data_IF_336635125243
#
_entry.id   IF_336635125243
#
_cell.length_a   1.000
_cell.length_b   1.000
_cell.length_c   1.000
_cell.angle_alpha   90.00
_cell.angle_beta   90.00
_cell.angle_gamma   90.00
#
_symmetry.space_group_name_H-M   'P 1'
#
loop_
_entity.id
_entity.type
_entity.pdbx_description
1 polymer ?
#
# COMPACT_ATOMS: atom_id res chain seq x y z
N UNK A 1 12.22 74.53 5.71
CA UNK A 1 13.43 73.98 5.87
C UNK A 1 13.84 73.00 6.31
N UNK A 2 14.31 71.68 5.91
CA UNK A 2 15.25 71.15 6.12
C UNK A 2 14.53 69.55 7.27
N UNK A 3 14.91 68.16 7.23
CA UNK A 3 15.30 67.28 5.73
C UNK A 3 15.07 65.89 6.61
N UNK A 4 15.18 65.22 5.49
CA UNK A 4 15.01 63.64 5.58
C UNK A 4 16.36 63.31 5.92
N UNK A 5 16.15 61.96 6.97
CA UNK A 5 17.28 60.37 7.12
C UNK A 5 16.86 59.62 6.67
N UNK A 6 17.61 59.34 5.42
CA UNK A 6 17.38 57.73 5.37
C UNK A 6 18.82 57.35 5.72
N UNK A 7 18.50 56.07 6.10
CA UNK A 7 20.36 55.21 6.36
C UNK A 7 20.82 54.59 5.32
N UNK A 8 21.42 54.98 4.52
CA UNK A 8 22.52 54.25 3.49
C UNK A 8 23.03 52.28 4.25
N UNK A 9 23.08 51.77 3.49
CA UNK A 9 23.84 50.88 3.58
C UNK A 9 24.58 50.17 2.54
N UNK A 10 25.71 50.20 2.30
CA UNK A 10 26.34 50.27 0.66
C UNK A 10 27.15 49.21 0.44
N UNK A 11 27.21 49.02 -0.96
CA UNK A 11 27.50 47.67 -1.99
C UNK A 11 28.96 47.40 -1.57
N UNK A 12 29.20 46.28 -1.69
CA UNK A 12 30.43 45.57 -2.07
C UNK A 12 30.62 44.95 -3.03
N UNK A 13 31.39 44.75 -4.02
CA UNK A 13 31.84 43.80 -4.87
C UNK A 13 32.74 43.25 -4.79
N UNK A 14 33.10 41.91 -5.18
CA UNK A 14 34.68 41.21 -5.67
C UNK A 14 34.43 39.99 -5.82
N UNK A 15 34.59 38.80 -6.21
CA UNK A 15 35.60 38.70 -7.63
C UNK A 15 35.64 37.59 -8.10
N UNK A 16 35.45 37.40 -9.47
CA UNK A 16 35.56 36.18 -10.06
C UNK A 16 36.90 35.85 -10.58
N UNK A 17 37.35 34.58 -10.11
CA UNK A 17 38.51 34.14 -9.97
C UNK A 17 38.59 32.39 -10.03
N UNK A 18 38.71 32.67 -11.94
CA UNK A 18 38.71 31.26 -12.98
C UNK A 18 40.00 30.58 -12.85
N UNK A 19 40.39 29.63 -12.23
CA UNK A 19 41.38 28.50 -12.00
C UNK A 19 41.03 26.91 -12.32
N UNK A 20 41.49 27.07 -13.64
CA UNK A 20 40.87 25.73 -13.99
C UNK A 20 42.12 24.64 -13.80
N UNK A 21 41.62 23.61 -13.19
CA UNK A 21 42.25 22.32 -13.03
C UNK A 21 41.48 21.32 -13.73
N UNK A 22 42.09 20.57 -14.30
CA UNK A 22 41.29 19.25 -15.06
C UNK A 22 40.67 18.32 -14.10
N UNK A 23 39.49 18.46 -13.95
CA UNK A 23 38.06 17.41 -13.63
C UNK A 23 38.16 16.26 -14.58
N UNK A 24 38.64 15.48 -14.66
CA UNK A 24 38.01 14.20 -15.56
C UNK A 24 36.42 14.22 -15.33
N UNK A 25 35.38 14.37 -16.75
CA UNK A 25 34.33 14.36 -16.45
C UNK A 25 34.12 12.82 -16.24
N UNK A 26 33.95 12.31 -15.00
CA UNK A 26 32.96 11.31 -14.22
C UNK A 26 31.32 11.29 -14.89
N UNK A 27 31.51 11.02 -16.25
CA UNK A 27 30.35 10.82 -17.23
C UNK A 27 29.47 10.00 -15.62
N UNK A 28 28.34 10.61 -15.19
CA UNK A 28 27.34 10.37 -14.50
C UNK A 28 26.23 9.70 -15.10
N UNK A 29 26.26 8.49 -14.92
CA UNK A 29 25.52 7.08 -15.68
C UNK A 29 23.66 7.69 -15.37
N UNK A 30 23.32 9.03 -15.14
CA UNK A 30 22.40 9.69 -15.45
C UNK A 30 21.25 9.25 -16.81
N UNK A 31 22.05 8.95 -17.87
CA UNK A 31 21.81 8.57 -19.37
C UNK A 31 21.47 7.23 -19.31
N UNK A 32 21.92 6.39 -18.52
CA UNK A 32 21.28 4.68 -18.64
C UNK A 32 20.35 4.50 -17.10
N UNK A 33 20.36 5.35 -16.74
CA UNK A 33 19.12 5.63 -15.89
C UNK A 33 17.47 5.70 -16.10
N UNK A 34 17.90 6.87 -17.91
CA UNK A 34 16.79 7.34 -17.47
C UNK A 34 15.61 6.58 -19.01
N UNK A 35 16.72 5.32 -19.30
CA UNK A 35 16.47 4.09 -20.65
C UNK A 35 15.37 2.96 -20.02
N UNK A 36 15.66 2.89 -18.52
CA UNK A 36 14.46 2.47 -18.10
C UNK A 36 13.22 2.49 -18.02
N UNK A 37 12.92 3.42 -17.92
CA UNK A 37 11.19 4.06 -18.35
C UNK A 37 10.66 3.56 -19.14
N UNK A 38 9.66 2.87 -18.59
CA UNK A 38 8.58 1.83 -19.76
C UNK A 38 9.33 0.95 -20.43
N UNK A 39 9.71 -1.00 -19.19
CA UNK A 39 9.65 -1.55 -20.06
C UNK A 39 8.06 -2.39 -19.74
N UNK A 40 7.58 -2.44 -21.15
CA UNK A 40 6.18 -3.08 -21.26
C UNK A 40 6.59 -4.28 -20.75
N UNK A 41 5.44 -4.71 -19.42
CA UNK A 41 5.62 -6.48 -19.25
C UNK A 41 5.97 -7.53 -20.15
N UNK A 42 6.75 -7.98 -20.53
CA UNK A 42 6.59 -9.06 -21.79
C UNK A 42 5.22 -9.95 -21.35
N UNK A 43 4.99 -10.61 -22.48
CA UNK A 43 4.07 -11.56 -22.99
C UNK A 43 4.22 -13.37 -21.73
N UNK A 44 5.44 -13.15 -21.67
CA UNK A 44 6.47 -14.30 -21.05
C UNK A 44 7.15 -14.01 -20.36
N UNK A 45 7.44 -14.47 -18.86
CA UNK A 45 8.66 -14.68 -18.02
C UNK A 45 8.39 -15.67 -17.32
N UNK A 46 9.70 -16.57 -17.42
CA UNK A 46 10.33 -17.83 -16.38
C UNK A 46 11.50 -17.23 -15.51
N UNK A 47 11.48 -17.53 -14.60
CA UNK A 47 12.52 -17.45 -13.43
C UNK A 47 13.50 -18.32 -13.88
N UNK A 48 14.76 -18.54 -14.19
CA UNK A 48 15.69 -19.66 -14.30
C UNK A 48 16.09 -19.95 -13.15
N UNK A 49 16.18 -21.66 -12.97
CA UNK A 49 16.90 -22.26 -12.02
C UNK A 49 16.02 -21.86 -10.89
N UNK A 50 14.80 -21.38 -10.74
CA UNK A 50 13.93 -21.55 -9.57
C UNK A 50 13.88 -22.80 -8.59
N UNK A 51 14.57 -22.85 -7.00
CA UNK A 51 14.60 -24.03 -6.52
C UNK A 51 12.99 -24.42 -6.22
N UNK A 52 13.12 -25.49 -6.08
CA UNK A 52 11.89 -25.79 -5.68
C UNK A 52 12.35 -26.99 -4.33
N UNK A 53 11.69 -27.08 -3.77
CA UNK A 53 11.85 -27.54 -2.20
C UNK A 53 10.51 -28.29 -1.52
N UNK A 54 10.22 -29.30 -0.63
CA UNK A 54 9.33 -29.98 -0.05
C UNK A 54 9.19 -28.94 0.73
N UNK A 55 8.21 -29.01 1.66
CA UNK A 55 8.03 -28.52 3.10
C UNK A 55 8.09 -29.23 4.22
N UNK A 56 9.12 -28.51 5.59
CA UNK A 56 9.48 -29.51 6.42
C UNK A 56 8.79 -30.24 7.47
N UNK A 57 7.70 -29.14 7.71
CA UNK A 57 6.11 -29.47 8.87
C UNK A 57 5.73 -29.88 7.80
N UNK A 58 3.88 -30.47 8.66
CA UNK A 58 2.82 -30.23 7.70
C UNK A 58 1.83 -29.43 7.69
N UNK A 59 2.38 -28.24 8.18
CA UNK A 59 1.95 -26.83 8.16
C UNK A 59 2.89 -25.85 7.99
N UNK A 60 3.64 -26.02 7.32
CA UNK A 60 4.93 -24.95 6.75
C UNK A 60 4.75 -24.50 5.17
N UNK A 61 4.20 -24.71 4.45
CA UNK A 61 4.09 -24.16 3.07
C UNK A 61 4.36 -22.88 2.62
N UNK A 62 4.06 -21.95 3.58
CA UNK A 62 4.25 -20.64 3.71
C UNK A 62 5.83 -20.41 4.05
N UNK A 63 6.61 -21.02 5.21
CA UNK A 63 7.81 -20.98 4.98
C UNK A 63 8.91 -21.46 4.34
N UNK A 64 8.20 -22.85 3.68
CA UNK A 64 9.32 -23.31 2.41
C UNK A 64 8.74 -22.41 1.44
N UNK A 65 7.67 -21.93 0.98
CA UNK A 65 7.63 -20.83 -0.56
C UNK A 65 8.69 -19.85 -0.09
N UNK A 66 8.71 -19.27 1.24
CA UNK A 66 9.29 -18.24 1.51
C UNK A 66 10.97 -18.66 1.25
N UNK A 67 11.47 -20.19 1.50
CA UNK A 67 13.13 -20.68 1.74
C UNK A 67 13.17 -20.62 0.18
N UNK A 68 12.13 -21.47 -0.80
CA UNK A 68 12.62 -21.24 -2.10
C UNK A 68 12.89 -19.92 -2.74
N UNK A 69 12.15 -18.54 -2.50
CA UNK A 69 12.45 -17.16 -2.87
C UNK A 69 13.94 -16.95 -2.30
N UNK A 70 14.01 -17.21 -1.27
CA UNK A 70 15.65 -16.61 -0.45
C UNK A 70 16.80 -17.70 -0.88
N UNK A 71 16.92 -18.75 -1.22
CA UNK A 71 17.37 -19.53 -1.90
C UNK A 71 17.91 -19.60 -3.47
N UNK A 72 16.70 -18.73 -3.88
CA UNK A 72 16.81 -18.09 -5.03
C UNK A 72 17.71 -17.38 -5.56
N UNK A 73 17.66 -16.35 -4.48
CA UNK A 73 18.65 -15.17 -4.18
C UNK A 73 19.93 -15.62 -3.13
N UNK A 74 20.28 -16.58 -3.00
CA UNK A 74 21.32 -17.33 -3.10
C UNK A 74 21.24 -17.11 -1.24
N UNK A 75 20.94 -16.98 -0.42
CA UNK A 75 20.81 -16.07 1.01
C UNK A 75 19.67 -17.02 1.77
N UNK A 76 19.39 -18.88 0.95
CA UNK A 76 18.22 -19.66 2.16
C UNK A 76 18.03 -18.91 3.97
N UNK A 77 16.68 -18.95 3.36
CA UNK A 77 16.54 -18.95 5.08
C UNK A 77 15.62 -19.96 5.20
N UNK A 78 15.86 -20.83 6.30
CA UNK A 78 14.92 -22.17 6.52
C UNK A 78 13.27 -22.17 7.48
N UNK A 79 12.98 -22.94 7.46
CA UNK A 79 11.84 -23.03 7.89
C UNK A 79 11.89 -23.09 9.12
N UNK A 80 12.47 -23.57 9.86
CA UNK A 80 12.84 -23.87 11.43
C UNK A 80 12.92 -22.54 11.67
N UNK A 81 14.23 -21.50 10.75
CA UNK A 81 14.31 -20.22 11.46
C UNK A 81 12.89 -18.99 11.67
N UNK A 82 11.89 -19.69 10.37
CA UNK A 82 10.76 -18.55 10.59
C UNK A 82 9.99 -19.20 11.81
N UNK A 83 9.88 -20.81 12.10
CA UNK A 83 8.97 -21.13 13.36
C UNK A 83 9.93 -20.87 14.65
N UNK A 84 10.73 -20.07 14.84
CA UNK A 84 11.49 -20.42 16.01
C UNK A 84 11.34 -18.74 16.41
N UNK A 85 10.84 -17.58 15.08
CA UNK A 85 10.59 -15.98 15.26
C UNK A 85 9.11 -15.72 15.05
N UNK A 86 8.74 -16.15 14.67
CA UNK A 86 6.88 -16.34 14.18
C UNK A 86 6.30 -16.53 15.64
N UNK A 87 5.30 -15.54 15.89
CA UNK A 87 4.80 -15.77 16.82
C UNK A 87 3.74 -16.47 16.79
N UNK A 88 3.01 -17.36 17.89
CA UNK A 88 2.22 -18.17 17.98
C UNK A 88 0.57 -17.10 18.19
N UNK A 89 -0.19 -17.06 16.91
CA UNK A 89 -1.55 -16.46 17.25
C UNK A 89 -2.91 -17.15 16.61
N UNK A 90 -4.01 -16.63 16.96
CA UNK A 90 -5.20 -17.21 16.48
C UNK A 90 -5.78 -15.81 15.17
N UNK A 91 -5.11 -15.01 15.10
CA UNK A 91 -5.12 -14.58 13.75
C UNK A 91 -3.41 -14.40 12.89
N UNK A 92 -3.86 -15.43 11.45
CA UNK A 92 -2.67 -15.62 11.03
C UNK A 92 -2.05 -14.22 10.24
N UNK A 93 -2.67 -12.97 10.40
CA UNK A 93 -2.09 -12.01 9.81
C UNK A 93 -1.11 -11.21 10.74
N UNK A 94 -0.82 -12.29 12.27
CA UNK A 94 -0.26 -11.38 13.73
C UNK A 94 0.57 -12.67 14.06
N UNK A 95 0.33 -14.05 13.25
CA UNK A 95 1.71 -15.40 13.67
C UNK A 95 1.01 -16.02 13.06
N UNK A 96 1.52 -17.34 13.32
CA UNK A 96 1.38 -18.74 12.96
C UNK A 96 -0.04 -19.28 13.93
N UNK A 97 -1.49 -19.77 12.98
CA UNK A 97 -1.91 -20.06 13.73
C UNK A 97 -2.49 -21.60 13.84
N UNK A 98 -2.43 -22.13 15.00
CA UNK A 98 -2.56 -23.22 15.51
C UNK A 98 -1.00 -24.13 15.63
N UNK A 99 -0.95 -25.54 15.73
CA UNK A 99 0.43 -26.47 16.21
C UNK A 99 0.99 -26.36 14.55
N UNK A 100 2.15 -26.19 14.01
CA UNK A 100 3.06 -26.31 12.98
C UNK A 100 2.33 -27.96 12.34
N UNK A 101 2.69 -28.59 12.93
CA UNK A 101 2.58 -30.51 13.19
C UNK A 101 1.47 -31.03 12.85
N UNK A 102 0.07 -30.01 13.20
CA UNK A 102 -1.24 -30.76 13.24
C UNK A 102 -1.40 -31.15 11.95
N UNK A 103 -2.78 -31.13 11.77
CA UNK A 103 -3.22 -31.88 10.53
C UNK A 103 -3.57 -30.72 9.42
N UNK A 104 -3.47 -30.88 8.21
CA UNK A 104 -3.86 -29.90 6.97
C UNK A 104 -5.19 -30.26 6.35
N UNK A 105 -5.80 -29.13 6.26
CA UNK A 105 -7.13 -29.18 5.18
C UNK A 105 -7.65 -28.20 6.25
N UNK A 106 -7.79 -28.17 7.39
CA UNK A 106 -8.57 -27.50 8.43
C UNK A 106 -8.23 -25.72 8.71
N UNK A 107 -8.90 -25.16 10.27
CA UNK A 107 -8.65 -23.58 9.87
C UNK A 107 -8.44 -23.62 11.77
N UNK A 108 -8.28 -24.89 12.14
CA UNK A 108 -7.59 -24.70 13.55
C UNK A 108 -6.17 -24.56 13.59
N UNK A 109 -6.01 -26.03 13.13
CA UNK A 109 -4.26 -25.94 12.64
C UNK A 109 -4.13 -24.99 11.44
N UNK A 110 -3.56 -24.00 11.14
CA UNK A 110 -3.56 -23.41 9.57
C UNK A 110 -2.33 -23.36 9.07
N UNK A 111 -2.28 -21.97 9.78
CA UNK A 111 -0.79 -21.11 9.11
C UNK A 111 -0.69 -19.94 9.12
N UNK A 112 0.28 -19.45 8.69
CA UNK A 112 0.46 -17.49 8.49
C UNK A 112 0.52 -16.82 7.57
N UNK A 113 0.00 -15.85 7.83
CA UNK A 113 -0.09 -14.87 6.26
C UNK A 113 0.89 -14.15 6.19
N UNK A 114 0.90 -12.97 5.23
CA UNK A 114 2.22 -12.86 4.75
C UNK A 114 3.11 -11.64 5.72
N UNK A 115 2.41 -11.09 6.45
CA UNK A 115 3.00 -9.76 7.30
C UNK A 115 3.76 -10.49 8.49
N UNK A 116 3.73 -11.34 8.94
CA UNK A 116 4.45 -12.32 9.86
C UNK A 116 5.85 -12.27 9.56
N UNK A 117 5.96 -13.23 8.26
CA UNK A 117 7.44 -13.33 7.25
C UNK A 117 7.75 -12.40 6.95
N UNK A 118 7.32 -11.40 6.16
CA UNK A 118 7.39 -10.16 5.82
C UNK A 118 8.51 -9.30 6.88
N UNK A 119 7.88 -9.30 8.13
CA UNK A 119 8.40 -8.42 9.45
C UNK A 119 10.15 -9.40 9.37
N UNK A 120 10.03 -10.56 9.38
CA UNK A 120 11.15 -11.81 9.70
C UNK A 120 11.95 -11.50 8.30
N UNK A 121 11.78 -11.30 6.91
CA UNK A 121 12.53 -11.03 6.22
C UNK A 121 13.36 -9.90 5.99
N UNK A 122 12.49 -8.70 6.62
CA UNK A 122 13.11 -7.09 6.83
C UNK A 122 14.62 -7.23 7.81
N UNK A 123 14.25 -8.27 8.72
CA UNK A 123 15.30 -8.12 9.66
C UNK A 123 16.33 -9.09 9.14
N UNK A 124 16.33 -9.39 7.77
CA UNK A 124 17.27 -10.60 7.66
C UNK A 124 17.75 -9.93 6.13
N UNK A 125 17.82 -8.72 5.94
CA UNK A 125 18.53 -7.73 4.71
C UNK A 125 17.63 -8.50 3.09
N UNK A 126 16.31 -8.71 3.33
CA UNK A 126 15.44 -9.14 2.40
C UNK A 126 14.38 -7.64 2.27
N UNK A 127 14.17 -7.13 1.14
CA UNK A 127 12.84 -5.88 0.94
C UNK A 127 11.91 -7.42 0.90
N UNK A 128 10.28 -6.61 1.18
CA UNK A 128 9.12 -7.42 0.86
C UNK A 128 8.19 -6.13 0.36
N UNK A 129 7.35 -6.49 -0.36
CA UNK A 129 6.32 -5.68 -1.31
C UNK A 129 4.91 -7.04 -1.13
N UNK A 130 4.20 -6.40 -0.08
CA UNK A 130 2.65 -6.78 -0.25
C UNK A 130 2.06 -6.25 -1.40
N UNK A 131 1.35 -6.99 -2.25
CA UNK A 131 1.04 -6.92 -3.57
C UNK A 131 -0.39 -6.09 -3.31
N UNK A 132 -0.43 -4.93 -4.09
CA UNK A 132 -2.19 -4.97 -4.59
C UNK A 132 -2.84 -5.09 -5.68
N UNK A 133 -3.57 -6.04 -5.62
CA UNK A 133 -4.17 -6.89 -6.58
C UNK A 133 -3.50 -7.06 -7.76
N UNK A 134 -4.04 -8.14 -8.11
CA UNK A 134 -4.41 -8.98 -9.50
C UNK A 134 -3.10 -9.28 -10.59
N UNK A 135 -3.10 -10.23 -11.43
CA UNK A 135 -2.23 -10.85 -12.65
C UNK A 135 -1.41 -9.55 -12.68
N UNK A 136 -1.60 -8.32 -13.29
CA UNK A 136 -0.53 -7.66 -13.72
C UNK A 136 0.50 -7.37 -13.01
N UNK A 137 0.34 -7.12 -11.33
CA UNK A 137 1.17 -6.63 -10.15
C UNK A 137 2.09 -8.09 -10.37
N UNK A 138 1.39 -9.06 -10.43
CA UNK A 138 2.27 -10.36 -9.90
C UNK A 138 3.22 -9.91 -11.51
N UNK A 139 2.59 -9.97 -12.69
CA UNK A 139 3.60 -10.28 -13.89
C UNK A 139 4.78 -8.91 -13.76
N UNK A 140 4.24 -7.72 -13.32
CA UNK A 140 5.90 -6.40 -13.28
C UNK A 140 6.75 -7.19 -11.94
N UNK A 141 6.53 -7.79 -11.16
CA UNK A 141 7.71 -8.14 -10.35
C UNK A 141 8.07 -9.59 -10.72
N UNK A 142 7.58 -10.64 -11.85
CA UNK A 142 7.87 -11.36 -12.59
C UNK A 142 9.01 -10.64 -13.10
N UNK A 143 8.39 -9.81 -14.22
CA UNK A 143 9.22 -9.07 -15.15
C UNK A 143 10.85 -8.48 -14.46
N UNK A 144 10.38 -8.09 -13.37
CA UNK A 144 11.57 -7.71 -12.69
C UNK A 144 12.60 -8.76 -11.97
N UNK A 145 12.56 -9.73 -12.35
CA UNK A 145 13.08 -11.30 -12.04
C UNK A 145 12.70 -11.39 -10.31
N UNK A 146 11.48 -10.65 -10.19
CA UNK A 146 11.44 -10.84 -8.50
C UNK A 146 10.31 -12.70 -8.43
N UNK A 147 10.72 -13.48 -7.70
CA UNK A 147 9.43 -14.51 -7.53
C UNK A 147 8.49 -13.83 -6.39
N UNK A 148 7.33 -14.37 -6.57
CA UNK A 148 6.07 -14.26 -6.12
C UNK A 148 5.34 -14.95 -4.76
N UNK A 149 5.70 -14.83 -4.18
CA UNK A 149 4.92 -15.93 -3.37
C UNK A 149 3.45 -15.50 -2.98
N UNK A 150 2.64 -16.26 -2.96
CA UNK A 150 0.95 -16.35 -2.80
C UNK A 150 0.40 -17.33 -1.90
N UNK A 151 -1.06 -16.70 -1.73
CA UNK A 151 -1.59 -17.89 -0.79
C UNK A 151 -2.86 -18.26 -1.53
N UNK A 152 -3.30 -19.98 -1.77
CA UNK A 152 -4.49 -20.52 -2.44
C UNK A 152 -4.86 -21.04 -1.70
N UNK A 153 -6.01 -22.44 -2.01
CA UNK A 153 -6.30 -23.60 -2.02
C UNK A 153 -5.35 -24.37 -2.19
N UNK A 154 -5.14 -25.49 -1.57
CA UNK A 154 -4.29 -26.57 -2.30
C UNK A 154 -5.13 -27.23 -3.68
N UNK A 155 -4.16 -27.87 -4.44
CA UNK A 155 -4.30 -28.04 -5.38
C UNK A 155 -5.25 -26.93 -6.68
N UNK A 156 -5.56 -26.16 -6.24
CA UNK A 156 -6.33 -24.70 -6.57
C UNK A 156 -7.43 -25.41 -6.87
N UNK A 157 -7.80 -25.75 -5.84
CA UNK A 157 -9.48 -26.68 -5.24
C UNK A 157 -10.78 -25.62 -4.62
N UNK A 158 -11.72 -26.20 -4.65
CA UNK A 158 -12.51 -25.17 -3.87
C UNK A 158 -12.56 -24.96 -2.39
N UNK A 159 -13.02 -24.07 -1.82
CA UNK A 159 -13.59 -23.88 -0.77
C UNK A 159 -14.60 -22.69 -0.64
N UNK A 160 -15.29 -22.58 0.87
CA UNK A 160 -15.97 -21.71 1.20
C UNK A 160 -15.66 -20.95 2.06
N UNK A 161 -14.45 -20.13 2.14
CA UNK A 161 -13.88 -19.16 2.89
C UNK A 161 -15.36 -17.95 3.74
N UNK A 162 -14.65 -18.22 4.97
CA UNK A 162 -15.54 -17.46 5.58
C UNK A 162 -14.47 -15.87 6.72
N UNK A 163 -15.27 -14.98 7.03
CA UNK A 163 -14.88 -14.15 8.04
C UNK A 163 -14.91 -14.51 9.47
N UNK A 164 -13.75 -14.52 9.91
CA UNK A 164 -13.68 -14.68 11.86
C UNK A 164 -13.30 -13.44 12.34
N UNK A 165 -13.24 -13.32 13.53
CA UNK A 165 -12.80 -11.92 14.72
C UNK A 165 -11.82 -12.43 15.86
N UNK A 166 -11.09 -11.42 15.78
CA UNK A 166 -10.38 -11.78 16.96
C UNK A 166 -9.84 -10.23 17.46
N UNK A 167 -9.70 -10.18 18.58
CA UNK A 167 -9.75 -8.76 19.54
C UNK A 167 -10.36 -7.78 18.76
N UNK A 168 -11.13 -7.66 18.09
CA UNK A 168 -11.96 -6.30 17.17
C UNK A 168 -11.40 -6.49 15.64
N UNK A 169 -10.43 -7.22 15.14
CA UNK A 169 -9.89 -7.54 14.13
C UNK A 169 -10.36 -8.70 13.24
N UNK A 170 -11.16 -8.43 12.09
CA UNK A 170 -11.84 -9.67 11.11
C UNK A 170 -10.63 -9.86 10.35
N UNK A 171 -10.89 -10.85 9.77
CA UNK A 171 -9.72 -11.41 9.15
C UNK A 171 -10.44 -12.72 7.99
N UNK A 172 -10.07 -13.09 7.03
CA UNK A 172 -10.67 -14.01 6.04
C UNK A 172 -10.11 -15.73 6.47
N UNK A 173 -10.73 -16.32 6.55
CA UNK A 173 -10.08 -17.73 6.54
C UNK A 173 -10.42 -19.11 5.10
N UNK A 174 -9.92 -20.06 4.68
CA UNK A 174 -10.37 -21.00 3.64
C UNK A 174 -9.90 -22.15 4.07
N UNK A 175 -10.56 -22.79 4.25
CA UNK A 175 -10.00 -24.74 4.53
C UNK A 175 -9.48 -25.05 3.18
N UNK A 176 -7.93 -25.66 3.74
CA UNK A 176 -7.16 -25.92 2.86
C UNK A 176 -6.09 -24.98 2.13
N UNK A 177 -5.99 -23.95 3.25
CA UNK A 177 -5.06 -22.70 2.83
C UNK A 177 -3.53 -23.43 2.03
N UNK A 178 -2.98 -23.10 1.01
CA UNK A 178 -1.90 -23.05 1.10
C UNK A 178 -1.03 -22.19 0.42
N UNK A 179 0.40 -22.40 0.70
CA UNK A 179 1.30 -21.24 -0.44
C UNK A 179 2.35 -21.66 -0.95
N UNK A 180 2.38 -20.84 -1.72
CA UNK A 180 3.30 -21.65 -3.22
C UNK A 180 3.96 -20.65 -3.77
N UNK A 181 4.83 -20.69 -4.91
CA UNK A 181 5.71 -19.32 -5.71
C UNK A 181 5.42 -19.13 -6.99
N UNK A 182 5.21 -18.27 -6.95
CA UNK A 182 4.89 -17.99 -8.74
C UNK A 182 5.89 -17.65 -8.92
N UNK A 183 6.81 -18.37 -10.22
CA UNK A 183 7.86 -18.05 -10.79
C UNK A 183 8.21 -18.01 -11.81
N UNK A 184 7.04 -18.12 -12.75
CA UNK A 184 6.84 -17.89 -14.18
C UNK A 184 5.11 -17.38 -14.45
N UNK A 185 5.00 -17.06 -15.71
CA UNK A 185 3.68 -17.02 -16.10
C UNK A 185 3.90 -16.99 -18.03
N UNK A 186 2.88 -17.52 -18.71
CA UNK A 186 2.73 -16.73 -20.06
C UNK A 186 1.23 -16.58 -20.35
N UNK A 187 0.72 -16.45 -21.64
CA UNK A 187 -0.59 -16.08 -21.94
C UNK A 187 -1.36 -16.89 -21.41
N UNK A 188 -1.07 -18.11 -20.98
CA UNK A 188 -2.08 -19.46 -20.89
C UNK A 188 -2.05 -19.25 -19.44
N UNK A 189 -1.11 -18.79 -18.58
CA UNK A 189 -1.24 -19.08 -17.13
C UNK A 189 -0.15 -19.09 -16.45
N UNK A 190 0.12 -19.21 -15.40
CA UNK A 190 1.23 -19.67 -14.18
C UNK A 190 1.96 -20.31 -13.73
N UNK A 191 3.43 -20.68 -13.60
CA UNK A 191 4.36 -21.69 -13.61
C UNK A 191 4.77 -21.39 -12.04
N UNK A 192 4.03 -22.35 -11.08
CA UNK A 192 4.38 -22.76 -9.37
C UNK A 192 5.09 -23.68 -8.95
N UNK A 193 5.81 -22.99 -8.10
CA UNK A 193 6.57 -23.67 -7.05
C UNK A 193 5.76 -24.49 -5.98
N UNK A 194 5.42 -25.78 -5.74
CA UNK A 194 4.32 -26.37 -4.85
C UNK A 194 5.16 -26.74 -3.48
N UNK A 195 5.04 -26.29 -2.41
CA UNK A 195 6.16 -26.83 -1.48
C UNK A 195 5.56 -28.16 -0.50
N UNK A 196 4.31 -28.20 -0.98
CA UNK A 196 3.35 -29.35 -0.41
C UNK A 196 4.04 -30.68 -0.76
N UNK A 197 4.30 -30.88 -2.31
CA UNK A 197 5.09 -32.08 -2.25
C UNK A 197 6.37 -31.81 -2.87
N UNK A 198 7.05 -30.57 -3.12
CA UNK A 198 7.99 -30.17 -3.43
C UNK A 198 8.19 -30.08 -5.17
N UNK A 199 6.80 -30.09 -5.93
CA UNK A 199 6.52 -29.94 -7.48
C UNK A 199 6.70 -28.73 -8.16
N UNK A 200 6.86 -28.68 -9.59
CA UNK A 200 6.56 -27.34 -10.15
C UNK A 200 4.93 -28.14 -11.16
N UNK A 201 4.31 -27.12 -10.75
CA UNK A 201 3.11 -27.55 -11.24
C UNK A 201 2.67 -25.89 -12.31
N UNK A 202 1.77 -26.37 -13.37
CA UNK A 202 1.29 -25.07 -14.28
C UNK A 202 -0.34 -25.11 -13.95
N UNK A 203 -0.65 -23.91 -13.70
CA UNK A 203 -2.19 -23.72 -13.95
C UNK A 203 -2.58 -22.97 -14.97
N UNK A 204 -4.26 -22.78 -15.14
CA UNK A 204 -4.63 -21.79 -16.11
C UNK A 204 -4.90 -20.51 -15.41
N UNK A 205 -4.98 -19.33 -15.95
CA UNK A 205 -4.73 -18.23 -15.22
C UNK A 205 -6.66 -17.97 -14.39
N UNK A 206 -7.77 -18.59 -15.61
CA UNK A 206 -8.44 -18.59 -14.87
C UNK A 206 -8.78 -19.66 -13.31
N UNK A 207 -8.13 -20.79 -13.32
CA UNK A 207 -7.65 -22.02 -12.23
C UNK A 207 -7.22 -20.82 -11.13
N UNK A 208 -6.11 -20.47 -11.33
CA UNK A 208 -5.09 -19.68 -10.60
C UNK A 208 -5.74 -18.32 -9.83
N UNK A 209 -6.51 -17.72 -10.40
CA UNK A 209 -7.24 -16.55 -10.70
C UNK A 209 -8.56 -16.71 -9.47
N UNK A 210 -9.25 -17.68 -9.55
CA UNK A 210 -10.21 -17.69 -8.84
C UNK A 210 -9.76 -18.65 -7.44
N UNK A 211 -9.27 -19.34 -7.27
CA UNK A 211 -8.19 -19.73 -6.12
C UNK A 211 -7.35 -18.77 -5.57
N UNK A 212 -6.42 -18.15 -6.05
CA UNK A 212 -6.30 -17.06 -5.51
C UNK A 212 -7.09 -15.80 -4.36
N UNK A 213 -7.97 -15.40 -5.55
CA UNK A 213 -8.97 -14.62 -4.84
C UNK A 213 -9.64 -15.58 -3.69
N UNK A 214 -9.90 -16.41 -3.57
CA UNK A 214 -10.36 -17.07 -2.26
C UNK A 214 -9.76 -16.06 -1.14
N UNK A 215 -8.13 -15.48 -1.26
CA UNK A 215 -7.58 -14.87 -0.49
C UNK A 215 -6.90 -13.78 -0.38
N UNK A 216 -8.20 -12.70 -1.36
CA UNK A 216 -8.00 -11.30 -1.56
C UNK A 216 -6.87 -11.36 -2.82
N UNK A 217 -6.54 -12.09 -3.05
CA UNK A 217 -5.16 -11.76 -3.88
C UNK A 217 -4.07 -11.35 -3.21
N UNK A 218 -4.04 -12.54 -1.95
CA UNK A 218 -2.90 -12.23 -1.07
C UNK A 218 -1.15 -12.34 -2.18
N UNK A 219 -0.26 -11.76 -2.07
CA UNK A 219 0.74 -11.99 -2.58
C UNK A 219 2.08 -11.22 -1.95
N UNK A 220 2.71 -11.85 -1.65
CA UNK A 220 4.62 -11.10 -1.28
C UNK A 220 5.57 -11.05 -2.42
N UNK A 221 6.57 -10.37 -3.18
CA UNK A 221 7.54 -10.36 -3.65
C UNK A 221 8.32 -9.83 -2.32
N UNK A 222 9.47 -10.92 -2.49
CA UNK A 222 10.62 -11.17 -1.80
C UNK A 222 12.11 -10.56 -2.73
N UNK A 223 12.84 -9.65 -2.22
CA UNK A 223 13.99 -9.47 -2.76
C UNK A 223 15.47 -9.07 -2.21
N UNK A 224 16.48 -9.54 -1.76
CA UNK A 224 17.75 -9.06 -1.06
C UNK A 224 17.66 -7.24 -1.14
N UNK A 225 17.79 -6.46 0.36
CA UNK A 225 17.96 -5.56 0.40
C UNK A 225 18.64 -4.58 -0.50
N UNK A 226 19.85 -5.06 -0.78
CA UNK A 226 21.28 -4.84 -1.48
C UNK A 226 20.53 -4.38 -3.17
N UNK A 227 19.76 -5.10 -3.34
CA UNK A 227 19.69 -5.05 -4.72
C UNK A 227 19.67 -3.53 -5.37
N UNK A 228 20.15 -3.17 -6.60
CA UNK A 228 19.81 -2.13 -7.22
C UNK A 228 18.35 -1.56 -7.01
N UNK A 229 18.40 0.12 -6.87
CA UNK A 229 16.87 0.87 -6.53
C UNK A 229 16.51 0.87 -8.02
N UNK A 230 15.68 -0.35 -8.63
CA UNK A 230 15.42 -0.02 -9.79
C UNK A 230 13.89 0.51 -9.65
N UNK A 231 13.98 1.62 -10.70
CA UNK A 231 12.96 2.44 -10.50
C UNK A 231 11.61 1.96 -10.47
N UNK A 232 10.77 1.33 -9.31
CA UNK A 232 9.96 0.96 -8.76
C UNK A 232 8.61 1.69 -9.74
N UNK A 233 7.84 1.49 -10.33
CA UNK A 233 6.96 2.25 -10.96
C UNK A 233 5.51 2.00 -10.25
N UNK A 234 5.38 1.20 -8.88
CA UNK A 234 4.10 1.10 -8.32
C UNK A 234 4.75 0.63 -6.50
N UNK A 235 4.23 1.06 -5.54
CA UNK A 235 4.55 0.54 -4.03
C UNK A 235 3.61 -0.46 -3.85
N UNK A 236 4.05 -0.95 -3.12
CA UNK A 236 2.94 -2.16 -2.15
C UNK A 236 2.83 -1.74 -1.03
N UNK A 237 2.10 -2.55 -0.51
CA UNK A 237 1.40 -1.67 1.04
C UNK A 237 2.13 -2.07 2.04
N UNK A 238 2.61 -1.16 3.03
CA UNK A 238 3.62 -1.78 4.19
C UNK A 238 3.01 -2.64 5.20
N UNK A 239 3.79 -3.83 5.65
CA UNK A 239 3.06 -5.10 6.50
C UNK A 239 1.98 -3.96 7.52
N UNK A 240 2.70 -2.99 8.08
CA UNK A 240 1.97 -2.49 9.53
C UNK A 240 0.40 -2.01 8.22
N UNK A 241 0.27 -1.75 7.15
CA UNK A 241 -0.83 -1.43 6.74
C UNK A 241 -1.94 -1.88 5.99
N UNK A 242 -1.07 -3.39 6.01
CA UNK A 242 -1.72 -4.23 4.74
C UNK A 242 -3.73 -4.81 5.32
N UNK A 243 -3.35 -5.50 6.82
CA UNK A 243 -4.37 -5.59 7.08
C UNK A 243 -5.61 -4.80 7.33
N UNK A 244 -5.21 -3.43 8.22
CA UNK A 244 -6.46 -1.95 7.80
C UNK A 244 -6.77 -1.74 6.73
N UNK A 245 -5.84 -1.30 5.64
CA UNK A 245 -5.98 -1.52 4.40
C UNK A 245 -7.26 -2.38 3.84
N UNK A 246 -6.66 -3.94 3.65
CA UNK A 246 -8.01 -5.00 3.34
C UNK A 246 -9.40 -5.00 3.87
N UNK A 247 -9.06 -4.98 5.32
CA UNK A 247 -10.52 -4.47 5.86
C UNK A 247 -11.83 -3.36 6.08
N UNK A 248 -10.66 -2.32 5.61
CA UNK A 248 -11.60 -0.96 5.92
C UNK A 248 -12.02 -0.37 4.22
N UNK A 249 -11.98 -1.78 2.96
CA UNK A 249 -11.95 -1.40 1.55
C UNK A 249 -11.33 -1.13 0.99
N UNK A 250 -9.77 -1.33 0.89
CA UNK A 250 -8.78 -2.25 -0.07
C UNK A 250 -8.38 -0.99 -1.26
N UNK A 251 -8.12 -1.66 -2.04
CA UNK A 251 -8.23 -0.84 -3.39
C UNK A 251 -9.30 0.50 -4.10
N UNK A 252 -10.30 -0.82 -3.52
CA UNK A 252 -11.59 0.09 -3.67
C UNK A 252 -11.78 1.60 -3.22
N UNK A 253 -11.61 1.28 -2.22
CA UNK A 253 -11.89 2.33 -1.15
C UNK A 253 -10.55 3.48 -1.26
N UNK A 254 -9.15 3.20 -1.26
CA UNK A 254 -8.06 4.00 -0.91
C UNK A 254 -7.07 4.17 -1.85
N UNK A 255 -6.90 3.50 -2.94
CA UNK A 255 -6.47 3.34 -4.14
C UNK A 255 -5.25 2.52 -4.08
N UNK A 256 -4.04 2.74 -5.18
CA UNK A 256 -3.17 2.31 -5.26
C UNK A 256 -1.89 3.31 -4.12
N UNK A 257 -0.85 2.08 -3.20
CA UNK A 257 0.03 3.10 -2.90
C UNK A 257 1.26 3.69 -3.41
N UNK A 258 1.23 4.64 -2.86
CA UNK A 258 1.81 6.40 -3.72
C UNK A 258 3.49 6.66 -3.32
N UNK A 259 3.64 5.73 -2.55
CA UNK A 259 4.77 5.95 -1.48
C UNK A 259 5.00 4.88 -0.96
N UNK A 260 6.36 4.68 -0.58
CA UNK A 260 7.36 3.95 0.47
C UNK A 260 6.36 4.31 1.76
N UNK A 261 6.64 3.34 2.58
CA UNK A 261 6.39 3.33 4.25
C UNK A 261 7.77 4.05 4.78
N UNK A 262 7.56 5.16 5.48
CA UNK A 262 8.69 5.67 5.98
C UNK A 262 8.29 6.13 7.57
N UNK A 263 9.49 5.84 8.49
CA UNK A 263 9.27 6.04 9.90
C UNK A 263 9.71 7.88 10.02
N UNK A 264 8.44 8.20 10.79
CA UNK A 264 8.61 9.72 11.19
C UNK A 264 8.54 10.43 12.48
N UNK A 265 9.48 9.80 13.21
CA UNK A 265 9.37 10.28 14.97
C UNK A 265 8.57 8.58 15.49
N UNK A 266 7.96 8.61 15.76
CA UNK A 266 7.22 7.22 16.38
C UNK A 266 6.00 6.96 15.52
N UNK A 267 5.77 7.38 13.92
CA UNK A 267 4.67 6.37 13.32
C UNK A 267 5.50 6.13 12.10
N UNK A 268 5.53 5.09 11.75
CA UNK A 268 5.19 4.53 10.20
C UNK A 268 3.98 5.51 9.10
N UNK A 269 4.19 6.12 8.08
CA UNK A 269 3.49 6.67 7.16
C UNK A 269 3.29 6.24 5.82
N UNK A 270 2.45 5.96 5.22
CA UNK A 270 2.31 5.36 3.85
C UNK A 270 1.65 6.91 3.31
N UNK A 271 1.69 6.98 1.84
CA UNK A 271 0.84 7.16 1.18
C UNK A 271 0.19 6.67 -0.07
N UNK A 272 -1.66 7.08 -0.04
CA UNK A 272 -2.06 6.03 -0.83
C UNK A 272 -2.54 7.27 -1.78
N UNK A 273 -3.18 6.89 -3.10
CA UNK A 273 -3.90 7.77 -4.12
C UNK A 273 -4.95 8.65 -3.23
N UNK A 274 -5.72 7.70 -2.12
CA UNK A 274 -6.70 8.76 -1.72
C UNK A 274 -6.56 8.77 -0.21
N UNK A 275 -5.37 8.41 0.61
CA UNK A 275 -5.63 8.80 2.23
C UNK A 275 -4.07 8.57 2.20
N UNK A 276 -3.81 8.89 3.44
CA UNK A 276 -2.51 8.79 4.26
C UNK A 276 -2.34 7.43 5.04
N UNK A 277 -1.95 6.68 5.48
CA UNK A 277 -2.12 5.42 6.35
C UNK A 277 -1.40 6.13 7.73
N UNK A 278 -1.46 6.10 8.64
CA UNK A 278 -0.17 6.64 9.75
C UNK A 278 -0.56 4.95 10.69
N UNK A 279 0.40 4.53 11.33
CA UNK A 279 0.66 3.69 12.20
C UNK A 279 1.41 4.07 13.63
N UNK A 280 0.78 4.05 15.06
CA UNK A 280 1.77 4.02 15.73
C UNK A 280 2.01 3.14 16.40
N UNK A 281 3.99 3.25 16.41
CA UNK A 281 4.88 2.36 16.27
C UNK A 281 5.03 2.05 18.32
N UNK A 282 4.80 2.25 19.01
CA UNK A 282 4.56 2.33 20.85
C UNK A 282 4.05 1.21 20.79
N UNK A 283 3.45 0.55 20.20
CA UNK A 283 2.60 -1.11 20.34
C UNK A 283 3.28 -1.86 18.99
N UNK A 284 4.74 -2.20 18.63
CA UNK A 284 4.84 -2.69 17.32
C UNK A 284 3.65 -4.17 17.03
N UNK A 285 3.60 -4.68 18.11
CA UNK A 285 2.55 -6.29 18.02
C UNK A 285 1.37 -5.38 17.56
N UNK A 286 0.88 -4.50 17.67
CA UNK A 286 -0.56 -4.13 17.42
C UNK A 286 -0.86 -2.88 17.20
N UNK A 287 -0.21 -1.93 16.10
CA UNK A 287 0.03 -0.50 15.16
C UNK A 287 -1.56 -0.09 15.43
N UNK A 288 -1.80 0.61 16.30
CA UNK A 288 -3.11 1.44 16.14
C UNK A 288 -2.87 2.04 14.49
N UNK A 289 -3.69 1.92 13.56
CA UNK A 289 -3.66 2.33 12.22
C UNK A 289 -4.59 3.33 12.11
N UNK A 290 -4.40 4.61 11.51
CA UNK A 290 -5.23 5.55 11.19
C UNK A 290 -4.90 6.05 10.02
N UNK A 291 -6.07 6.79 9.74
CA UNK A 291 -5.96 7.39 8.17
C UNK A 291 -5.81 9.04 8.71
N UNK A 292 -4.75 9.70 8.22
CA UNK A 292 -4.45 10.53 8.46
C UNK A 292 -5.47 11.63 8.18
N UNK A 293 -5.34 13.27 8.72
CA UNK A 293 -6.07 14.39 8.85
C UNK A 293 -6.01 14.79 7.73
N UNK A 294 -6.00 14.48 6.41
CA UNK A 294 -6.06 15.07 4.59
C UNK A 294 -6.84 16.14 4.35
N UNK A 295 -8.23 15.84 5.08
CA UNK A 295 -9.09 16.88 5.10
C UNK A 295 -8.99 18.45 5.43
N UNK A 296 -8.88 17.74 6.75
CA UNK A 296 -8.06 19.04 7.88
C UNK A 296 -6.82 20.03 7.20
N UNK A 297 -5.87 19.32 6.39
CA UNK A 297 -4.55 19.62 6.42
C UNK A 297 -4.90 20.27 4.89
N UNK A 298 -5.62 19.82 3.74
CA UNK A 298 -5.72 20.37 2.06
C UNK A 298 -7.08 21.60 2.56
N UNK A 299 -7.37 21.52 3.77
CA UNK A 299 -8.88 22.65 4.00
C UNK A 299 -8.65 23.10 4.82
N UNK A 300 -7.80 23.62 5.79
CA UNK A 300 -7.64 24.48 6.80
C UNK A 300 -7.72 26.02 6.38
N UNK A 301 -7.31 26.37 5.00
CA UNK A 301 -7.50 28.06 4.79
C UNK A 301 -8.55 28.34 4.21
N UNK A 302 -9.74 27.09 4.36
CA UNK A 302 -11.40 26.99 3.34
C UNK A 302 -12.23 27.12 4.66
N UNK A 303 -12.19 27.59 5.71
CA UNK A 303 -13.10 27.48 7.01
C UNK A 303 -13.46 28.94 7.01
N UNK A 304 -13.48 29.61 5.99
CA UNK A 304 -14.56 31.22 5.48
C UNK A 304 -15.57 30.41 4.15
N UNK A 305 -15.00 29.86 3.58
CA UNK A 305 -15.92 29.63 2.31
C UNK A 305 -17.41 28.94 3.53
N UNK A 306 -18.56 29.13 2.21
CA UNK A 306 -19.82 28.66 2.93
C UNK A 306 -19.72 27.36 2.98
N UNK A 307 -19.43 26.27 2.35
CA UNK A 307 -19.34 24.81 2.69
C UNK A 307 -18.76 24.32 3.91
N UNK A 308 -17.99 24.98 4.52
CA UNK A 308 -16.79 24.70 5.63
C UNK A 308 -17.18 25.69 6.62
N UNK A 309 -18.28 26.69 6.91
CA UNK A 309 -18.84 26.99 7.89
C UNK A 309 -20.12 25.97 8.49
N UNK A 310 -19.84 26.42 9.84
CA UNK A 310 -20.88 25.73 10.64
C UNK A 310 -22.32 26.23 10.27
N UNK A 311 -22.78 24.77 10.49
CA UNK A 311 -24.17 24.45 9.37
C UNK A 311 -25.36 25.07 10.57
N UNK A 312 -26.47 25.27 10.41
CA UNK A 312 -27.88 25.19 11.28
C UNK A 312 -27.76 24.16 11.63
N UNK A 313 -28.19 23.58 12.95
CA UNK A 313 -28.79 22.33 13.44
C UNK A 313 -30.60 22.35 12.90
N UNK A 314 -31.03 21.28 12.29
CA UNK A 314 -32.43 21.39 11.73
C UNK A 314 -32.93 20.79 12.07
N UNK A 315 -34.31 20.39 12.47
CA UNK A 315 -35.36 19.37 12.53
C UNK A 315 -35.36 18.15 11.63
N UNK A 316 -34.99 18.45 10.55
CA UNK A 316 -34.96 17.39 9.23
C UNK A 316 -34.43 15.92 9.66
N UNK A 317 -35.11 14.46 9.76
CA UNK A 317 -34.66 13.11 10.46
C UNK A 317 -33.52 12.91 8.93
N UNK A 318 -33.55 13.50 7.72
CA UNK A 318 -32.42 13.14 6.80
C UNK A 318 -31.34 13.23 7.03
N UNK A 319 -30.98 14.23 7.99
CA UNK A 319 -29.55 14.87 7.71
C UNK A 319 -29.18 14.43 9.44
N UNK A 320 -28.51 13.87 9.65
CA UNK A 320 -27.74 13.74 10.78
C UNK A 320 -26.56 14.77 10.77
N UNK A 321 -26.59 15.23 11.79
CA UNK A 321 -25.54 16.66 12.46
C UNK A 321 -24.92 16.47 13.15
N UNK A 322 -23.75 16.82 13.31
CA UNK A 322 -22.55 16.64 14.08
C UNK A 322 -22.03 17.65 14.95
N UNK A 323 -22.43 17.78 16.37
CA UNK A 323 -22.26 18.73 16.70
C UNK A 323 -20.34 18.80 17.19
N UNK A 324 -19.81 17.80 17.10
CA UNK A 324 -18.62 17.88 17.41
C UNK A 324 -17.67 19.21 16.31
N UNK A 325 -18.69 19.40 15.15
CA UNK A 325 -17.79 20.17 13.74
C UNK A 325 -19.22 21.06 13.62
N UNK A 326 -20.41 20.74 13.63
CA UNK A 326 -21.19 21.56 13.24
C UNK A 326 -21.53 21.32 12.18
N UNK A 327 -21.54 19.81 11.32
CA UNK A 327 -21.79 19.67 10.28
C UNK A 327 -22.87 18.40 10.09
N UNK A 328 -23.14 18.49 8.85
CA UNK A 328 -24.48 17.63 8.27
C UNK A 328 -23.80 16.33 7.36
N UNK A 329 -24.48 15.05 7.63
CA UNK A 329 -24.18 14.46 6.63
C UNK A 329 -25.65 13.42 5.96
N UNK A 330 -25.71 13.60 5.08
CA UNK A 330 -26.95 13.09 4.66
C UNK A 330 -26.79 11.88 3.33
N UNK A 331 -27.91 11.47 2.82
CA UNK A 331 -27.99 10.75 1.11
C UNK A 331 -26.56 9.55 1.24
N UNK A 332 -26.28 9.74 -0.04
CA UNK A 332 -25.52 8.77 -0.48
C UNK A 332 -23.88 8.37 0.04
N UNK A 333 -23.70 9.93 0.45
CA UNK A 333 -22.63 10.03 1.61
C UNK A 333 -22.39 9.50 2.75
N UNK A 334 -23.89 9.43 3.75
CA UNK A 334 -24.14 8.77 4.80
C UNK A 334 -23.93 7.66 4.59
N UNK A 335 -24.32 6.84 3.64
CA UNK A 335 -24.56 5.29 3.14
C UNK A 335 -23.38 4.57 2.96
N UNK A 336 -22.36 5.31 2.59
CA UNK A 336 -21.10 5.49 2.15
C UNK A 336 -20.23 5.30 3.54
N UNK A 337 -20.42 6.77 4.20
CA UNK A 337 -19.76 6.52 5.27
C UNK A 337 -19.73 5.62 6.41
N UNK A 338 -21.08 5.43 6.48
CA UNK A 338 -21.20 3.92 7.09
C UNK A 338 -20.88 3.04 6.62
N UNK A 339 -21.26 2.19 5.52
CA UNK A 339 -20.43 1.15 4.61
C UNK A 339 -19.10 1.24 5.00
N UNK A 340 -18.19 2.21 4.95
CA UNK A 340 -16.92 1.82 4.94
C UNK A 340 -16.42 2.17 6.23
N UNK A 341 -16.73 2.13 7.12
CA UNK A 341 -16.01 2.32 8.52
C UNK A 341 -16.29 3.52 9.26
N UNK A 342 -17.22 4.73 8.63
CA UNK A 342 -17.62 5.59 9.37
C UNK A 342 -16.72 6.80 9.99
N UNK A 343 -16.98 6.40 11.63
CA UNK A 343 -16.12 7.70 12.37
C UNK A 343 -14.65 7.24 12.50
N UNK A 344 -14.28 5.77 12.55
CA UNK A 344 -12.79 5.79 12.81
C UNK A 344 -11.89 6.07 10.87
N UNK A 345 -12.52 5.91 9.86
CA UNK A 345 -11.94 5.76 8.44
C UNK A 345 -11.87 7.71 8.20
N UNK A 346 -13.08 8.00 8.11
CA UNK A 346 -13.40 9.39 7.52
C UNK A 346 -13.31 10.54 8.36
N UNK A 347 -13.67 10.41 9.97
CA UNK A 347 -14.13 11.27 10.55
C UNK A 347 -14.78 12.16 10.43
N UNK A 348 -15.66 12.52 11.07
CA UNK A 348 -16.73 13.68 11.31
C UNK A 348 -16.84 15.03 9.66
N UNK A 349 -17.92 15.06 9.16
CA UNK A 349 -18.08 15.93 8.07
C UNK A 349 -17.03 17.38 8.46
N UNK A 350 -17.03 17.92 7.67
CA UNK A 350 -15.77 19.48 7.93
C UNK A 350 -16.65 20.55 6.93
N UNK A 351 -17.60 19.79 6.40
CA UNK A 351 -18.03 20.71 5.58
C UNK A 351 -19.48 20.28 4.85
N UNK A 352 -20.19 21.46 4.16
CA UNK A 352 -21.92 20.76 3.91
C UNK A 352 -21.36 20.01 2.37
N UNK A 353 -22.28 19.11 1.97
CA UNK A 353 -22.43 19.10 0.34
C UNK A 353 -22.34 20.62 -0.51
N UNK A 354 -21.57 20.59 -1.88
CA UNK A 354 -21.39 21.40 -2.61
C UNK A 354 -20.61 21.18 -4.15
N UNK A 355 -20.83 22.14 -4.87
CA UNK A 355 -20.44 21.26 -6.19
C UNK A 355 -18.47 21.85 -6.03
N UNK A 356 -17.69 20.82 -6.46
CA UNK A 356 -16.05 21.26 -7.24
C UNK A 356 -15.73 20.53 -8.04
N UNK A 357 -15.23 21.25 -9.01
CA UNK A 357 -14.63 20.53 -10.15
C UNK A 357 -15.58 19.51 -11.11
N UNK A 358 -16.49 19.89 -11.34
CA UNK A 358 -17.72 19.01 -11.94
C UNK A 358 -18.38 17.77 -11.17
N UNK A 359 -17.71 17.93 -9.99
CA UNK A 359 -18.28 16.76 -8.87
C UNK A 359 -19.25 17.15 -7.90
N UNK A 360 -19.89 16.74 -7.36
CA UNK A 360 -20.85 16.73 -6.11
C UNK A 360 -19.45 16.21 -4.81
N UNK A 361 -19.42 17.02 -4.08
CA UNK A 361 -17.95 16.40 -3.07
C UNK A 361 -18.91 16.85 -1.54
N UNK A 362 -18.16 16.25 -0.16
CA UNK A 362 -18.05 16.59 0.82
C UNK A 362 -16.79 16.53 1.50
N UNK A 363 -16.14 17.16 2.21
CA UNK A 363 -14.98 16.71 3.15
C UNK A 363 -15.31 16.64 4.12
N UNK A 364 -14.51 15.49 5.05
CA UNK A 364 -14.35 14.92 5.81
C UNK A 364 -13.36 15.12 6.65
N UNK A 365 -12.87 15.00 8.01
CA UNK A 365 -11.84 15.37 8.50
C UNK A 365 -10.44 14.77 7.92
N UNK A 366 -10.63 13.29 7.53
CA UNK A 366 -9.75 12.33 7.12
C UNK A 366 -9.73 12.07 5.43
N UNK A 367 -10.61 12.89 4.90
CA UNK A 367 -10.77 12.26 3.26
C UNK A 367 -12.01 13.15 2.38
N UNK A 368 -11.90 13.66 1.48
CA UNK A 368 -12.69 13.80 0.51
C UNK A 368 -14.01 12.66 -0.39
N UNK A 369 -15.11 13.05 -0.18
CA UNK A 369 -16.03 12.46 -0.80
C UNK A 369 -16.46 13.04 -1.99
N UNK A 370 -16.27 12.12 -3.66
CA UNK A 370 -16.99 12.58 -4.36
C UNK A 370 -18.20 11.58 -5.28
N UNK A 371 -19.15 12.21 -6.05
CA UNK A 371 -20.35 11.52 -6.18
C UNK A 371 -19.69 11.67 -7.80
N UNK A 372 -19.70 10.86 -8.45
CA UNK A 372 -19.84 10.69 -10.24
C UNK A 372 -21.14 9.80 -10.60
N UNK A 373 -22.00 10.98 -10.42
CA UNK A 373 -23.49 10.56 -11.51
C UNK A 373 -23.48 9.89 -12.28
N UNK A 374 -22.53 9.55 -13.42
CA UNK A 374 -23.11 8.91 -14.86
C UNK A 374 -22.45 7.14 -13.99
N UNK A 375 -22.11 7.20 -12.90
CA UNK A 375 -21.72 5.74 -12.42
C UNK A 375 -23.10 5.73 -11.69
N UNK A 376 -22.93 3.94 -11.46
CA UNK A 376 -24.25 2.91 -10.49
C UNK A 376 -24.71 3.52 -9.48
N UNK A 377 -25.48 3.77 -8.63
CA UNK A 377 -25.74 4.02 -7.27
C UNK A 377 -25.17 3.29 -6.34
N UNK A 378 -24.12 2.15 -6.47
CA UNK A 378 -23.24 1.28 -5.66
C UNK A 378 -22.24 1.68 -5.68
N UNK A 379 -21.74 2.46 -7.13
CA UNK A 379 -20.32 2.82 -7.50
C UNK A 379 -20.01 4.50 -7.26
N UNK A 380 -20.92 5.15 -7.49
CA UNK A 380 -21.24 6.65 -7.79
C UNK A 380 -20.14 7.10 -6.54
N UNK A 381 -20.30 7.10 -5.28
CA UNK A 381 -19.41 7.77 -4.33
C UNK A 381 -17.87 6.82 -4.19
N UNK A 382 -17.05 7.79 -4.22
CA UNK A 382 -15.02 7.82 -4.55
C UNK A 382 -14.87 8.44 -3.27
N UNK A 383 -13.83 8.05 -3.06
CA UNK A 383 -12.56 9.11 -2.38
C UNK A 383 -12.00 9.75 -3.41
N UNK A 384 -12.11 11.21 -3.20
CA UNK A 384 -11.00 11.96 -4.07
C UNK A 384 -9.31 11.60 -3.44
N UNK A 385 -8.70 12.20 -4.55
CA UNK A 385 -6.74 11.94 -4.19
C UNK A 385 -6.38 12.79 -3.59
N UNK A 386 -6.84 12.60 -1.99
CA UNK A 386 -6.21 13.85 -0.72
C UNK A 386 -4.50 13.21 -1.34
N UNK A 387 -4.55 11.96 -0.77
CA UNK A 387 -2.86 11.62 -0.87
C UNK A 387 -1.96 12.10 -2.02
N UNK A 388 -2.62 11.70 -3.05
CA UNK A 388 -1.68 11.93 -4.65
C UNK A 388 -1.50 13.53 -4.27
N UNK A 389 -2.76 14.45 -3.88
CA UNK A 389 -2.34 16.13 -3.68
C UNK A 389 -1.26 16.35 -2.40
N UNK A 390 -1.89 16.03 -1.80
CA UNK A 390 -0.83 15.92 -0.17
C UNK A 390 0.71 15.62 -0.69
N UNK A 391 0.94 15.04 -1.10
CA UNK A 391 2.43 14.23 -0.97
C UNK A 391 2.96 15.17 -2.93
N UNK A 392 1.57 15.93 -3.37
CA UNK A 392 2.73 16.67 -4.46
C UNK A 392 2.74 18.36 -3.89
N UNK A 393 2.22 18.10 -3.01
CA UNK A 393 2.56 19.23 -1.83
C UNK A 393 4.02 19.28 -1.15
N UNK A 394 4.00 18.12 -0.66
CA UNK A 394 5.13 17.84 0.12
C UNK A 394 6.30 17.93 -0.51
N UNK A 395 6.36 16.81 -1.52
CA UNK A 395 7.63 16.95 -2.51
C UNK A 395 7.67 18.04 -3.22
N UNK A 396 7.54 19.20 -3.22
CA UNK A 396 7.34 20.28 -3.68
C UNK A 396 7.85 21.31 -3.18
N UNK A 397 8.12 21.38 -1.62
CA UNK A 397 8.42 21.79 -0.72
C UNK A 397 9.84 21.32 -0.42
N UNK A 398 10.30 19.82 -0.34
CA UNK A 398 11.43 19.42 -0.26
C UNK A 398 12.18 19.40 -0.97
N UNK A 399 11.49 20.13 -2.34
CA UNK A 399 12.36 20.25 -3.53
C UNK A 399 11.92 21.41 -4.26
N UNK A 400 12.13 22.36 -3.73
CA UNK A 400 12.06 23.91 -3.94
C UNK A 400 12.28 24.30 -5.32
N UNK A 401 13.80 23.65 -6.07
CA UNK A 401 14.41 24.10 -7.16
C UNK A 401 13.50 23.34 -8.52
N UNK A 402 12.98 22.39 -8.83
CA UNK A 402 11.73 21.63 -9.06
C UNK A 402 10.48 22.59 -9.88
N UNK A 403 10.38 23.77 -8.96
CA UNK A 403 8.99 24.12 -9.19
C UNK A 403 9.81 25.71 -9.80
N UNK A 404 10.36 26.29 -10.19
CA UNK A 404 10.61 27.22 -11.54
C UNK A 404 10.28 26.86 -12.61
N UNK A 405 9.29 26.27 -12.88
CA UNK A 405 8.84 26.62 -14.42
C UNK A 405 8.80 28.06 -14.64
N UNK A 406 9.07 29.13 -15.70
CA UNK A 406 8.67 30.21 -15.54
C UNK A 406 7.32 30.77 -16.02
N UNK A 407 6.64 31.08 -14.90
CA UNK A 407 5.11 32.34 -15.78
C UNK A 407 5.03 33.35 -15.53
N UNK A 408 6.02 34.06 -14.93
CA UNK A 408 5.77 35.79 -15.54
C UNK A 408 7.19 36.01 -16.29
N UNK A 409 6.80 36.24 -17.33
CA UNK A 409 7.27 37.19 -18.63
C UNK A 409 6.83 38.09 -18.78
N UNK A 410 6.59 39.76 -18.23
CA UNK A 410 5.61 40.67 -18.58
C UNK A 410 6.25 41.17 -20.00
N UNK A 411 5.51 41.16 -21.03
CA UNK A 411 6.18 41.91 -22.16
C UNK A 411 4.69 42.20 -23.20
#
# INVERSE_FOLDING_TARGET
>A
MRKRNLRRLTFFYLMVLVLGLGLTVLEFPSLALAKIAAQEVPEKVVLDHFPIYNQRYNLSCEYSATRMITAYWGHEINDTEFNSVVPLNSNPHLGFRGDINGYFGGTWDYGVYAEPIAKVLETRGFKTKLLVAGPEALKRELALGRPVQVWTVAGMGWSNPYTESYEGLSFKLAASEHSEVIYGYDSQGVYVADPGYGTDDYYSWGTFLHSWGYFDYMAMSVWPADQPIVAEKDFGVAPEFYRAWLNQGGLLVFGYPISEAKIYGSKVIQYFERVRFEANLEKPDKPIVSLGLLGNELTYWRNQQLPFRPATQTSNPALTFFETTDHNLSGEFKTFWEKYGGLANFGYPISEIFGENGRIVQYFERARFELDLPLTPESRVQLGRLGAEQLKLVTRLLNPSVGKSNWFSPN
#
